data_IF_872369868049
#
_entry.id   IF_872369868049
#
_cell.length_a   1.000
_cell.length_b   1.000
_cell.length_c   1.000
_cell.angle_alpha   90.00
_cell.angle_beta   90.00
_cell.angle_gamma   90.00
#
_symmetry.space_group_name_H-M   'P 1'
#
loop_
_entity.id
_entity.type
_entity.pdbx_description
1 polymer ?
#
# COMPACT_ATOMS: atom_id res chain seq x y z
N UNK A 1 11.79 -2.57 29.29
CA UNK A 1 12.90 -2.63 28.31
C UNK A 1 13.79 -1.69 28.58
N UNK A 2 15.00 -1.24 29.21
CA UNK A 2 15.81 -0.45 29.20
C UNK A 2 15.86 0.08 27.31
N UNK A 3 15.36 1.45 26.17
CA UNK A 3 15.55 1.59 25.45
C UNK A 3 16.94 2.25 25.28
N UNK A 4 17.72 2.17 25.11
CA UNK A 4 19.02 2.33 24.97
C UNK A 4 18.98 2.60 23.69
N UNK A 5 19.78 3.63 23.10
CA UNK A 5 20.01 3.62 21.54
C UNK A 5 21.06 3.06 21.05
N UNK A 6 21.58 2.07 20.34
CA UNK A 6 22.61 1.21 19.73
C UNK A 6 23.80 2.17 19.90
N UNK A 7 23.79 3.58 19.94
CA UNK A 7 24.89 4.15 20.12
C UNK A 7 25.33 4.03 21.53
N UNK A 8 24.62 4.12 22.56
CA UNK A 8 24.97 4.40 23.70
C UNK A 8 25.13 2.39 24.28
N UNK A 9 24.75 2.06 23.61
CA UNK A 9 25.46 0.21 23.70
C UNK A 9 26.53 0.37 23.74
N UNK A 10 26.71 0.99 22.45
CA UNK A 10 28.34 0.87 21.43
C UNK A 10 29.55 1.65 23.03
N UNK A 11 29.05 2.96 23.15
CA UNK A 11 29.55 3.96 24.01
C UNK A 11 29.87 3.04 25.61
N UNK A 12 28.69 2.69 26.33
CA UNK A 12 29.07 1.75 27.07
C UNK A 12 30.02 0.12 27.06
N UNK A 13 29.98 -0.13 26.03
CA UNK A 13 31.24 -1.81 25.94
C UNK A 13 32.50 -0.84 25.69
N UNK A 14 32.20 0.06 24.80
CA UNK A 14 34.11 0.85 25.37
C UNK A 14 34.48 1.59 26.51
N UNK A 15 33.27 1.55 27.13
CA UNK A 15 33.58 2.54 28.76
C UNK A 15 33.97 1.45 29.41
N UNK A 16 33.46 -0.10 28.92
CA UNK A 16 33.85 -0.98 29.92
C UNK A 16 35.05 -1.88 29.57
N UNK A 17 34.92 -1.88 27.97
CA UNK A 17 35.97 -2.45 28.00
C UNK A 17 37.52 -1.73 28.54
N UNK A 18 37.42 -0.03 28.54
CA UNK A 18 38.50 0.45 28.94
C UNK A 18 38.53 0.21 30.55
N UNK A 19 37.37 -0.21 31.34
CA UNK A 19 37.52 -0.47 32.61
C UNK A 19 38.56 -1.60 32.92
N UNK A 20 38.70 -2.70 31.53
CA UNK A 20 39.24 -3.72 31.75
C UNK A 20 38.36 -5.19 31.50
N UNK A 21 37.16 -4.98 31.66
CA UNK A 21 36.11 -6.22 30.96
C UNK A 21 36.44 -6.89 30.15
N UNK A 22 36.70 -8.25 30.64
CA UNK A 22 37.02 -9.06 29.47
C UNK A 22 35.72 -9.22 28.12
N UNK A 23 36.09 -9.44 26.74
CA UNK A 23 35.21 -9.71 26.04
C UNK A 23 34.43 -10.50 26.19
N UNK A 24 34.04 -11.68 26.90
CA UNK A 24 33.42 -12.54 27.60
C UNK A 24 32.62 -11.46 28.52
N UNK A 25 32.93 -11.01 29.53
CA UNK A 25 32.08 -10.72 30.71
C UNK A 25 31.36 -9.42 30.24
N UNK A 26 32.17 -8.42 28.78
CA UNK A 26 31.05 -7.80 28.09
C UNK A 26 29.90 -8.15 27.32
N UNK A 27 29.89 -9.05 26.50
CA UNK A 27 29.08 -10.07 26.13
C UNK A 27 28.19 -10.58 27.36
N UNK A 28 28.14 -11.07 28.66
CA UNK A 28 27.34 -11.27 29.73
C UNK A 28 26.83 -9.95 29.88
N UNK A 29 27.38 -9.20 30.40
CA UNK A 29 26.69 -7.73 31.22
C UNK A 29 25.98 -6.71 30.06
N UNK A 30 26.13 -6.70 28.49
CA UNK A 30 25.24 -6.28 28.00
C UNK A 30 24.31 -7.14 27.36
N UNK A 31 24.52 -8.13 27.31
CA UNK A 31 23.85 -9.10 26.55
C UNK A 31 23.52 -9.00 25.25
N UNK A 32 24.60 -8.82 24.53
CA UNK A 32 25.46 -9.05 23.04
C UNK A 32 25.91 -10.26 22.55
N UNK A 33 26.52 -10.84 21.37
CA UNK A 33 27.37 -11.39 21.15
C UNK A 33 28.43 -10.88 20.85
N UNK A 34 29.69 -11.84 20.67
CA UNK A 34 31.06 -11.57 20.23
C UNK A 34 31.18 -10.69 19.38
N UNK A 35 30.58 -11.06 17.61
CA UNK A 35 30.70 -9.78 16.61
C UNK A 35 30.43 -8.34 17.05
N UNK A 36 29.36 -7.87 17.98
CA UNK A 36 28.42 -7.01 18.30
C UNK A 36 29.05 -5.98 19.17
N UNK A 37 30.14 -6.82 20.35
CA UNK A 37 31.63 -6.25 21.27
C UNK A 37 32.72 -5.87 19.93
N UNK A 38 33.37 -6.69 19.53
CA UNK A 38 34.11 -6.33 18.10
C UNK A 38 33.66 -5.33 17.31
N UNK A 39 32.50 -5.15 16.98
CA UNK A 39 31.98 -3.67 16.23
C UNK A 39 32.09 -2.49 16.76
N UNK A 40 31.53 -2.64 18.32
CA UNK A 40 31.52 -1.20 19.24
C UNK A 40 32.92 -0.81 19.49
N UNK A 41 34.07 -2.09 19.36
CA UNK A 41 35.67 -1.73 19.58
C UNK A 41 36.20 -1.13 18.44
N UNK A 42 35.65 -1.98 17.08
CA UNK A 42 36.46 -1.10 15.81
C UNK A 42 36.08 0.05 15.49
N UNK A 43 34.65 0.47 15.59
CA UNK A 43 33.87 1.74 15.24
C UNK A 43 33.56 2.93 16.70
N UNK A 44 33.56 3.75 16.31
CA UNK A 44 32.57 4.75 17.63
C UNK A 44 30.96 4.55 16.89
N UNK A 45 30.74 4.72 15.56
CA UNK A 45 29.65 4.75 15.18
C UNK A 45 29.15 3.36 14.71
N UNK A 46 27.71 2.75 15.43
CA UNK A 46 27.23 1.54 15.03
C UNK A 46 26.85 1.77 13.24
N UNK A 47 27.24 0.88 12.70
CA UNK A 47 27.01 0.50 11.15
C UNK A 47 25.17 0.42 11.22
N UNK A 48 25.27 1.56 10.03
CA UNK A 48 23.60 1.64 9.42
C UNK A 48 23.07 0.19 9.17
N UNK A 49 21.97 0.19 9.61
CA UNK A 49 21.10 -1.28 9.50
C UNK A 49 21.01 -0.98 7.72
N UNK A 50 21.73 -2.43 7.27
CA UNK A 50 21.49 -2.92 5.63
C UNK A 50 20.46 -2.86 5.74
N UNK A 51 19.65 -1.54 4.68
CA UNK A 51 18.21 -1.60 3.76
C UNK A 51 17.97 -2.77 3.32
N UNK A 52 16.94 -3.91 3.80
CA UNK A 52 16.76 -4.71 2.85
C UNK A 52 15.99 -4.37 1.47
N UNK A 53 16.49 -4.96 0.23
CA UNK A 53 15.94 -3.57 -0.81
C UNK A 53 14.28 -4.53 -0.82
N UNK A 54 13.22 -3.50 -1.00
CA UNK A 54 12.18 -3.50 -1.65
C UNK A 54 11.20 -5.02 -2.19
N UNK A 55 11.27 -6.28 -1.89
CA UNK A 55 10.84 -7.14 -2.38
C UNK A 55 9.63 -6.57 -3.48
N UNK A 56 9.89 -6.72 -4.83
CA UNK A 56 8.72 -6.48 -5.26
C UNK A 56 8.04 -7.13 -4.99
N UNK A 57 6.29 -6.67 -4.67
CA UNK A 57 5.07 -7.51 -4.74
C UNK A 57 4.70 -8.55 -6.09
N UNK A 58 4.13 -9.52 -5.33
CA UNK A 58 4.15 -10.60 -6.60
C UNK A 58 2.85 -10.13 -7.67
N UNK A 59 2.29 -8.69 -7.21
CA UNK A 59 1.30 -7.95 -7.99
C UNK A 59 2.25 -6.89 -9.38
N UNK A 60 3.35 -7.09 -8.52
CA UNK A 60 4.07 -5.90 -9.68
C UNK A 60 4.16 -6.30 -11.57
N UNK A 61 4.66 -7.69 -11.56
CA UNK A 61 4.11 -8.22 -13.34
C UNK A 61 3.04 -7.77 -13.33
N UNK A 62 1.81 -7.90 -12.74
CA UNK A 62 1.02 -7.87 -13.21
C UNK A 62 0.39 -6.12 -13.68
N UNK A 63 0.89 -4.94 -12.61
CA UNK A 63 0.56 -3.78 -12.70
C UNK A 63 0.37 -3.25 -14.00
N UNK A 64 1.56 -3.20 -15.20
CA UNK A 64 1.46 -2.89 -16.37
C UNK A 64 0.36 -2.89 -17.00
N UNK A 65 -0.71 -4.14 -16.80
CA UNK A 65 -1.32 -4.77 -17.51
C UNK A 65 -2.90 -4.64 -16.96
N UNK A 66 -2.82 -4.55 -15.59
CA UNK A 66 -3.98 -3.86 -14.94
C UNK A 66 -4.56 -2.29 -15.52
N UNK A 67 -3.19 -1.46 -15.17
CA UNK A 67 -2.89 -0.23 -15.92
C UNK A 67 -3.33 -0.35 -17.23
N UNK A 68 -2.65 -0.58 -18.21
CA UNK A 68 -3.85 -0.84 -19.47
C UNK A 68 -5.07 -0.89 -19.63
N UNK A 69 -5.97 -2.23 -18.59
CA UNK A 69 -6.93 -2.64 -19.02
C UNK A 69 -8.24 -0.69 -18.48
N UNK A 70 -7.29 -0.57 -17.20
CA UNK A 70 -8.09 0.59 -16.63
C UNK A 70 -8.27 1.54 -17.49
N UNK A 71 -7.15 1.80 -18.59
CA UNK A 71 -7.54 3.10 -19.08
C UNK A 71 -8.21 2.80 -20.54
N UNK A 72 -8.11 1.51 -21.04
CA UNK A 72 -9.33 1.31 -21.88
C UNK A 72 -10.69 1.63 -21.70
N UNK A 73 -11.26 1.36 -20.05
CA UNK A 73 -12.52 1.17 -19.26
C UNK A 73 -13.21 2.36 -19.36
N UNK A 74 -11.87 3.63 -19.27
CA UNK A 74 -12.01 4.83 -19.23
C UNK A 74 -13.00 5.76 -20.24
N UNK A 75 -12.83 4.77 -21.41
CA UNK A 75 -13.18 5.65 -22.78
C UNK A 75 -14.83 4.40 -23.13
N UNK A 76 -15.28 4.07 -22.19
CA UNK A 76 -16.28 2.53 -22.23
C UNK A 76 -17.45 3.65 -21.91
N UNK A 77 -18.69 3.85 -22.17
CA UNK A 77 -19.85 4.47 -21.66
C UNK A 77 -20.49 3.99 -20.59
N UNK A 78 -21.16 4.64 -19.68
CA UNK A 78 -21.65 4.23 -18.35
C UNK A 78 -22.28 3.40 -18.17
N UNK A 79 -23.55 3.09 -19.23
CA UNK A 79 -24.44 2.22 -19.48
C UNK A 79 -23.68 0.91 -19.31
N UNK A 80 -22.01 0.82 -20.30
CA UNK A 80 -21.32 -0.36 -20.17
C UNK A 80 -20.13 -0.44 -19.05
N UNK A 81 -20.20 -0.05 -18.00
CA UNK A 81 -19.92 0.27 -17.10
C UNK A 81 -20.37 -0.88 -16.22
N UNK A 82 -21.61 -0.74 -15.78
CA UNK A 82 -22.90 -1.26 -15.00
C UNK A 82 -23.06 -2.83 -15.39
N UNK A 83 -23.04 -3.16 -17.03
CA UNK A 83 -23.31 -4.56 -17.17
C UNK A 83 -22.47 -5.81 -17.40
N UNK A 84 -20.90 -4.62 -17.47
CA UNK A 84 -19.65 -5.72 -17.36
C UNK A 84 -19.39 -5.95 -15.81
N UNK A 85 -19.00 -7.86 -15.68
CA UNK A 85 -18.28 -7.75 -14.68
C UNK A 85 -17.06 -7.24 -14.27
N UNK A 86 -16.75 -6.63 -13.03
CA UNK A 86 -16.29 -5.71 -12.90
C UNK A 86 -14.64 -5.97 -13.07
N UNK A 87 -13.73 -5.39 -13.45
CA UNK A 87 -12.78 -5.78 -14.14
C UNK A 87 -11.75 -6.29 -12.97
N UNK A 88 -12.36 -5.92 -12.00
CA UNK A 88 -11.46 -7.12 -10.63
C UNK A 88 -11.73 -8.19 -10.59
N UNK A 89 -13.06 -8.87 -11.19
CA UNK A 89 -13.27 -10.24 -11.24
C UNK A 89 -12.68 -10.68 -12.17
N UNK A 90 -13.09 -10.28 -13.61
CA UNK A 90 -12.26 -10.90 -14.52
C UNK A 90 -10.76 -11.51 -14.64
N UNK A 91 -10.00 -10.35 -14.41
CA UNK A 91 -8.48 -10.07 -14.04
C UNK A 91 -8.17 -11.24 -13.34
N UNK A 92 -8.87 -11.61 -12.21
CA UNK A 92 -8.61 -13.40 -11.59
C UNK A 92 -8.04 -14.26 -12.40
N UNK A 93 -9.70 -14.59 -12.69
CA UNK A 93 -10.33 -15.35 -13.42
C UNK A 93 -9.64 -15.79 -14.43
N UNK A 94 -9.09 -14.89 -15.73
CA UNK A 94 -8.63 -15.11 -16.94
C UNK A 94 -7.55 -14.88 -17.33
N UNK A 95 -6.30 -14.22 -16.11
CA UNK A 95 -4.91 -13.89 -16.53
C UNK A 95 -3.94 -14.92 -15.49
N UNK A 96 -4.40 -16.18 -14.90
CA UNK A 96 -3.45 -16.77 -14.27
C UNK A 96 -2.56 -15.93 -13.42
N UNK A 97 -2.96 -15.33 -12.19
CA UNK A 97 -2.80 -14.45 -11.41
C UNK A 97 -2.11 -15.32 -9.77
N UNK A 98 -1.54 -16.65 -10.10
CA UNK A 98 -1.67 -17.88 -9.44
C UNK A 98 -0.27 -17.39 -8.40
N UNK A 99 -0.86 -16.95 -7.17
CA UNK A 99 -0.31 -16.36 -5.92
C UNK A 99 -0.48 -15.09 -5.78
N UNK A 100 -1.70 -14.51 -6.43
CA UNK A 100 -1.17 -12.89 -5.90
C UNK A 100 -3.36 -12.99 -5.49
N UNK A 101 -3.27 -12.45 -3.83
CA UNK A 101 -4.84 -12.86 -3.39
C UNK A 101 -5.84 -11.45 -4.22
N UNK A 102 -7.20 -12.28 -4.27
CA UNK A 102 -7.84 -11.53 -5.01
C UNK A 102 -7.92 -9.82 -3.88
N UNK A 103 -8.04 -10.04 -2.72
CA UNK A 103 -8.33 -8.93 -1.86
C UNK A 103 -6.99 -7.63 -2.47
N UNK A 104 -5.56 -8.78 -2.98
CA UNK A 104 -4.60 -7.35 -3.42
C UNK A 104 -4.58 -6.64 -4.53
N UNK A 105 -5.47 -7.55 -5.57
CA UNK A 105 -5.82 -7.38 -6.70
C UNK A 105 -6.32 -6.25 -7.00
N UNK A 106 -7.96 -6.37 -6.12
CA UNK A 106 -8.84 -5.52 -5.87
C UNK A 106 -8.18 -3.98 -5.39
N UNK A 107 -7.48 -4.03 -4.15
CA UNK A 107 -6.90 -3.33 -3.63
C UNK A 107 -6.22 -1.98 -4.72
N UNK A 108 -5.06 -2.65 -5.45
CA UNK A 108 -4.90 -1.65 -6.50
C UNK A 108 -5.50 -1.40 -7.62
N UNK A 109 -6.07 -2.29 -7.75
CA UNK A 109 -7.25 -1.36 -9.12
C UNK A 109 -8.11 -0.47 -8.43
N UNK A 110 -8.61 -0.45 -7.24
CA UNK A 110 -9.36 0.73 -6.65
C UNK A 110 -8.57 1.89 -6.49
N UNK A 111 -7.42 1.68 -5.97
CA UNK A 111 -6.28 2.73 -5.95
C UNK A 111 -6.10 3.46 -7.47
N UNK A 112 -5.77 2.38 -8.33
CA UNK A 112 -5.69 2.99 -10.12
C UNK A 112 -6.68 3.20 -10.71
N UNK A 113 -7.59 3.13 -10.34
CA UNK A 113 -8.88 3.66 -11.01
C UNK A 113 -9.28 5.39 -10.34
N UNK A 114 -8.65 5.42 -9.54
CA UNK A 114 -9.03 6.83 -8.79
C UNK A 114 -7.67 7.78 -9.80
N UNK A 115 -6.52 7.15 -9.66
CA UNK A 115 -5.59 7.53 -10.20
C UNK A 115 -5.51 8.26 -11.77
N UNK A 116 -6.38 7.02 -12.46
CA UNK A 116 -6.06 7.05 -13.73
C UNK A 116 -7.49 8.03 -14.39
N UNK A 117 -8.48 8.31 -13.64
CA UNK A 117 -9.59 9.43 -13.43
C UNK A 117 -8.81 10.51 -13.45
N UNK A 118 -8.30 10.85 -12.64
CA UNK A 118 -7.08 12.07 -11.78
C UNK A 118 -6.58 12.46 -13.27
N UNK A 119 -5.40 11.83 -13.98
CA UNK A 119 -4.91 11.93 -14.59
C UNK A 119 -5.45 11.89 -16.27
N UNK A 120 -7.18 11.77 -16.59
CA UNK A 120 -7.75 11.82 -17.27
C UNK A 120 -8.52 13.05 -17.64
N UNK A 121 -8.16 14.13 -16.40
CA UNK A 121 -9.07 14.67 -16.01
C UNK A 121 -10.47 14.97 -16.05
N UNK A 122 -10.78 13.58 -15.74
CA UNK A 122 -12.71 13.35 -15.20
C UNK A 122 -12.58 13.43 -13.31
N UNK A 123 -11.46 13.86 -13.18
CA UNK A 123 -11.60 14.07 -11.80
C UNK A 123 -12.22 15.00 -10.70
N UNK A 124 -13.46 15.01 -10.64
CA UNK A 124 -14.43 15.70 -9.75
C UNK A 124 -14.25 15.10 -8.08
N UNK A 125 -13.72 15.92 -7.38
CA UNK A 125 -13.49 15.50 -5.42
C UNK A 125 -15.08 15.09 -5.15
N UNK A 126 -14.84 13.71 -5.13
CA UNK A 126 -16.09 12.98 -4.43
C UNK A 126 -16.17 13.45 -3.36
N UNK A 127 -17.22 14.71 -2.90
CA UNK A 127 -17.79 14.87 -2.05
C UNK A 127 -18.90 14.00 -2.40
N UNK A 128 -19.25 12.83 -1.65
CA UNK A 128 -20.35 11.75 -1.38
C UNK A 128 -21.40 12.34 -0.45
N UNK A 129 -22.04 13.58 -0.93
CA UNK A 129 -23.36 14.47 0.02
C UNK A 129 -24.49 12.78 0.00
N UNK A 130 -24.43 12.15 1.12
CA UNK A 130 -25.65 11.52 1.23
C UNK A 130 -27.03 12.55 1.26
N UNK A 131 -27.63 12.44 0.26
CA UNK A 131 -28.71 13.13 0.23
C UNK A 131 -29.67 11.68 0.98
N UNK A 132 -30.29 12.08 2.43
CA UNK A 132 -31.14 11.53 3.22
C UNK A 132 -32.84 12.10 2.69
N UNK A 133 -33.72 10.91 2.06
CA UNK A 133 -35.01 11.39 1.48
C UNK A 133 -35.27 10.53 2.36
N UNK A 134 -36.84 10.86 3.41
CA UNK A 134 -37.21 10.23 3.92
C UNK A 134 -38.25 9.59 2.70
N UNK A 135 -38.78 8.46 3.13
CA UNK A 135 -39.59 8.16 1.85
C UNK A 135 -41.60 8.55 2.21
N UNK A 136 -41.33 9.31 1.11
CA UNK A 136 -42.90 10.44 1.39
C UNK A 136 -42.96 11.69 1.41
N UNK A 137 -41.22 12.30 1.47
CA UNK A 137 -41.34 13.70 1.81
C UNK A 137 -41.20 14.62 0.35
N UNK A 138 -41.06 14.35 -0.58
CA UNK A 138 -41.23 14.77 -2.21
C UNK A 138 -41.67 13.99 -3.23
N UNK A 139 -42.41 14.40 -3.88
CA UNK A 139 -42.95 13.77 -5.14
C UNK A 139 -42.66 14.25 -6.38
N UNK A 140 -41.60 13.85 -6.83
CA UNK A 140 -41.17 14.22 -8.20
C UNK A 140 -42.28 13.93 -9.25
N UNK A 141 -43.23 15.08 -9.96
CA UNK A 141 -44.04 14.82 -10.85
C UNK A 141 -43.00 14.98 -12.19
N UNK A 142 -42.76 14.22 -13.16
CA UNK A 142 -42.08 14.19 -14.20
C UNK A 142 -43.06 14.42 -15.28
N UNK A 143 -43.50 15.44 -16.32
CA UNK A 143 -44.37 16.09 -17.21
C UNK A 143 -43.70 15.16 -18.72
N UNK A 144 -44.26 14.65 -19.02
CA UNK A 144 -43.69 13.76 -20.25
C UNK A 144 -44.93 14.31 -21.70
N UNK A 145 -44.30 15.21 -22.07
CA UNK A 145 -45.27 15.93 -23.74
C UNK A 145 -45.81 14.58 -24.00
N UNK A 146 -46.61 14.06 -24.88
CA UNK A 146 -46.72 13.25 -25.96
C UNK A 146 -47.45 13.65 -27.18
N UNK A 147 -46.57 13.92 -28.08
CA UNK A 147 -47.14 14.21 -29.68
C UNK A 147 -47.72 12.82 -30.47
N UNK A 148 -48.94 13.14 -30.64
CA UNK A 148 -49.91 11.75 -31.61
C UNK A 148 -49.68 12.65 -33.12
N UNK A 149 -48.93 12.08 -33.67
CA UNK A 149 -49.44 11.82 -35.18
C UNK A 149 -50.41 11.55 -35.40
N UNK A 150 -51.28 12.10 -36.62
CA UNK A 150 -52.54 11.69 -37.33
C UNK A 150 -52.00 11.33 -38.78
#
# INVERSE_FOLDING_TARGET
MPCQSKVELYAAIRRDARAGLSGRALQAKHGVGWRTVQAAMSSVWPAERRQHPKGGSKLDPFKAFIDAVLREDLGSTEEAETYGQAPGCRLSDEHGMDGVSHQTARDYVAERKSQARAEAGRGSAEVFIRQTHRPGEEAEVDFGDVTIRR
#
